data_IF_620077946859
#
_entry.id   IF_620077946859
#
_cell.length_a   1.000
_cell.length_b   1.000
_cell.length_c   1.000
_cell.angle_alpha   90.00
_cell.angle_beta   90.00
_cell.angle_gamma   90.00
#
_symmetry.space_group_name_H-M   'P 1'
#
loop_
_entity.id
_entity.type
_entity.pdbx_description
1 polymer ?
#
# COMPACT_ATOMS: atom_id res chain seq x y z
N UNK A 1 5.21 -57.76 -25.86
CA UNK A 1 4.72 -55.94 -25.99
C UNK A 1 4.12 -55.66 -24.61
N UNK A 2 4.32 -56.47 -23.98
CA UNK A 2 3.91 -56.33 -21.93
C UNK A 2 4.87 -55.62 -20.94
N UNK A 3 5.97 -55.34 -21.44
CA UNK A 3 6.84 -54.94 -20.46
C UNK A 3 7.65 -53.29 -20.58
N UNK A 4 6.69 -52.91 -21.49
CA UNK A 4 7.16 -51.12 -21.46
C UNK A 4 6.08 -50.05 -20.89
N UNK A 5 4.76 -51.43 -20.50
CA UNK A 5 3.74 -50.63 -19.87
C UNK A 5 3.86 -50.33 -18.36
N UNK A 6 4.49 -51.25 -17.54
CA UNK A 6 4.81 -50.94 -16.33
C UNK A 6 5.92 -50.06 -16.07
N UNK A 7 7.05 -50.64 -16.31
CA UNK A 7 7.79 -49.40 -15.96
C UNK A 7 7.49 -48.11 -16.37
N UNK A 8 6.60 -47.53 -17.37
CA UNK A 8 6.49 -46.41 -17.25
C UNK A 8 5.51 -45.55 -16.11
N UNK A 9 4.61 -46.64 -15.54
CA UNK A 9 3.80 -46.63 -14.66
C UNK A 9 4.69 -46.65 -13.35
N UNK A 10 5.29 -47.25 -12.80
CA UNK A 10 6.70 -47.35 -11.75
C UNK A 10 6.95 -45.69 -11.66
N UNK A 11 7.64 -45.57 -13.01
CA UNK A 11 8.31 -44.21 -12.65
C UNK A 11 7.64 -42.84 -12.41
N UNK A 12 5.95 -42.63 -13.54
CA UNK A 12 5.22 -41.69 -13.07
C UNK A 12 5.01 -41.87 -11.60
N UNK A 13 4.35 -42.83 -10.98
CA UNK A 13 4.01 -42.85 -9.51
C UNK A 13 5.47 -42.44 -8.27
N UNK A 14 6.28 -42.65 -8.61
CA UNK A 14 7.40 -42.39 -7.70
C UNK A 14 7.95 -40.89 -7.84
N UNK A 15 7.84 -40.07 -9.54
CA UNK A 15 8.09 -39.11 -9.72
C UNK A 15 6.70 -38.06 -9.20
N UNK A 16 5.77 -38.50 -8.91
CA UNK A 16 4.50 -37.94 -8.74
C UNK A 16 4.53 -37.91 -6.50
N UNK A 17 5.02 -38.72 -6.43
CA UNK A 17 5.31 -39.07 -4.73
C UNK A 17 6.08 -38.41 -4.43
N UNK A 18 7.26 -38.09 -5.22
CA UNK A 18 7.99 -36.92 -5.21
C UNK A 18 7.88 -36.00 -4.70
N UNK A 19 7.40 -35.33 -6.28
CA UNK A 19 6.66 -33.89 -5.96
C UNK A 19 5.71 -33.90 -4.90
N UNK A 20 4.89 -34.10 -4.17
CA UNK A 20 3.92 -34.18 -3.32
C UNK A 20 4.82 -34.51 -2.27
N UNK A 21 5.57 -35.11 -1.74
CA UNK A 21 6.69 -35.25 -0.59
C UNK A 21 7.55 -33.65 -0.48
N UNK A 22 7.82 -32.89 -1.42
CA UNK A 22 8.56 -31.96 -1.68
C UNK A 22 7.23 -30.82 -1.28
N UNK A 23 6.21 -30.79 -2.10
CA UNK A 23 5.33 -29.93 -1.49
C UNK A 23 4.37 -29.96 -0.07
N UNK A 24 4.86 -30.87 0.62
CA UNK A 24 4.25 -31.45 2.06
C UNK A 24 5.64 -31.06 3.44
N UNK A 25 6.88 -31.04 2.50
CA UNK A 25 7.73 -30.23 3.71
C UNK A 25 7.81 -28.91 3.79
N UNK A 26 6.90 -27.94 4.36
CA UNK A 26 7.26 -27.08 5.36
C UNK A 26 8.26 -27.31 5.61
N UNK A 27 9.36 -26.48 5.58
CA UNK A 27 10.66 -26.80 6.09
C UNK A 27 10.53 -26.19 7.64
N UNK A 28 10.44 -27.31 8.57
CA UNK A 28 9.99 -27.03 9.81
C UNK A 28 11.05 -26.32 10.81
N UNK A 29 11.76 -26.83 10.07
CA UNK A 29 13.66 -26.14 10.58
C UNK A 29 13.24 -24.79 10.59
N UNK A 30 13.34 -23.87 9.53
CA UNK A 30 13.06 -22.46 8.93
C UNK A 30 12.60 -22.05 9.59
N UNK A 31 11.42 -21.94 10.53
CA UNK A 31 9.96 -21.95 11.09
C UNK A 31 11.18 -21.69 12.74
N UNK A 32 11.19 -23.13 13.22
CA UNK A 32 12.12 -23.29 14.15
C UNK A 32 13.31 -22.60 14.89
N UNK A 33 13.63 -22.73 13.86
CA UNK A 33 14.95 -21.37 13.72
C UNK A 33 14.82 -19.97 13.61
N UNK A 34 13.75 -19.77 12.99
CA UNK A 34 13.54 -17.64 13.10
C UNK A 34 13.04 -17.61 14.58
N UNK A 35 12.30 -18.89 15.21
CA UNK A 35 11.35 -18.26 16.32
C UNK A 35 12.60 -18.71 17.69
N UNK A 36 13.48 -19.32 17.51
CA UNK A 36 14.77 -19.68 18.28
C UNK A 36 15.47 -18.10 18.44
N UNK A 37 15.56 -17.76 16.81
CA UNK A 37 16.73 -16.70 16.91
C UNK A 37 16.14 -15.74 17.11
N UNK A 38 14.76 -14.95 16.78
CA UNK A 38 14.16 -13.84 17.23
C UNK A 38 13.65 -14.25 18.67
N UNK A 39 13.41 -15.23 19.61
CA UNK A 39 13.92 -15.14 20.77
C UNK A 39 15.01 -14.74 21.87
N UNK A 40 16.24 -15.18 20.87
CA UNK A 40 17.24 -14.87 21.81
C UNK A 40 17.92 -13.80 21.19
N UNK A 41 17.40 -13.18 20.50
CA UNK A 41 17.61 -11.63 20.18
C UNK A 41 17.34 -10.44 21.09
N UNK A 42 15.95 -10.84 21.74
CA UNK A 42 14.95 -10.36 22.89
C UNK A 42 15.65 -10.67 24.33
N UNK A 43 16.52 -11.66 24.37
CA UNK A 43 17.00 -12.39 25.67
C UNK A 43 16.33 -12.91 26.68
N UNK A 44 15.16 -13.72 25.94
CA UNK A 44 13.39 -14.35 26.52
C UNK A 44 13.92 -15.89 26.92
N UNK A 45 13.72 -16.15 27.86
CA UNK A 45 13.94 -17.57 28.10
C UNK A 45 12.69 -17.81 27.27
N UNK A 46 12.34 -19.64 27.44
CA UNK A 46 11.28 -20.38 26.43
C UNK A 46 10.37 -20.26 27.22
N UNK A 47 10.23 -19.90 28.36
CA UNK A 47 9.21 -19.69 29.44
C UNK A 47 8.65 -18.51 29.20
N UNK A 48 8.82 -17.47 29.84
CA UNK A 48 8.63 -15.94 29.46
C UNK A 48 8.16 -15.50 27.97
N UNK A 49 8.47 -16.03 26.92
CA UNK A 49 8.12 -15.97 26.15
C UNK A 49 6.54 -16.90 25.52
N UNK A 50 6.58 -18.12 26.09
CA UNK A 50 5.19 -18.69 25.89
C UNK A 50 4.31 -17.98 26.68
N UNK A 51 4.49 -17.48 28.27
CA UNK A 51 3.95 -16.59 28.86
C UNK A 51 3.10 -15.20 28.10
N UNK A 52 4.19 -14.72 27.31
CA UNK A 52 3.85 -13.34 27.02
C UNK A 52 3.03 -13.78 25.62
N UNK A 53 3.21 -14.99 24.86
CA UNK A 53 2.18 -15.66 24.09
C UNK A 53 0.83 -16.21 24.69
N UNK A 54 0.47 -16.34 25.45
CA UNK A 54 -0.42 -17.18 26.04
C UNK A 54 -0.67 -18.57 25.89
N UNK A 55 0.29 -19.55 25.72
CA UNK A 55 0.81 -20.90 25.72
C UNK A 55 1.57 -21.41 26.68
N UNK A 56 1.22 -22.65 26.72
CA UNK A 56 1.96 -23.50 27.57
C UNK A 56 3.52 -23.74 27.25
N UNK A 57 4.38 -23.43 28.09
CA UNK A 57 5.93 -24.02 27.62
C UNK A 57 6.53 -24.93 27.21
N UNK A 58 5.71 -26.11 27.51
CA UNK A 58 5.91 -27.27 26.83
C UNK A 58 5.65 -27.30 25.48
N UNK A 59 4.65 -26.88 25.10
CA UNK A 59 4.13 -26.51 23.62
C UNK A 59 4.93 -25.67 22.91
N UNK A 60 5.40 -24.36 23.45
CA UNK A 60 6.33 -23.51 22.91
C UNK A 60 7.78 -24.21 22.79
N UNK A 61 8.10 -25.17 23.47
CA UNK A 61 9.43 -25.96 23.29
C UNK A 61 9.01 -26.95 22.48
N UNK A 62 8.47 -27.73 21.78
CA UNK A 62 8.27 -28.88 20.94
C UNK A 62 8.29 -27.01 19.51
N UNK A 63 7.45 -26.48 19.72
CA UNK A 63 7.64 -25.82 18.25
C UNK A 63 9.06 -25.05 17.62
N UNK A 64 9.76 -24.73 19.13
CA UNK A 64 11.07 -24.22 18.89
C UNK A 64 11.65 -25.30 18.37
N UNK A 65 11.87 -26.76 19.03
CA UNK A 65 12.68 -28.02 19.13
C UNK A 65 12.17 -28.07 17.31
N UNK A 66 10.88 -28.06 16.69
CA UNK A 66 10.78 -28.43 15.49
C UNK A 66 10.31 -29.71 15.51
N UNK A 67 9.38 -30.62 16.41
CA UNK A 67 8.67 -31.36 16.83
C UNK A 67 7.55 -31.64 16.50
N UNK A 68 6.67 -30.26 16.30
CA UNK A 68 5.69 -30.29 16.52
C UNK A 68 5.01 -29.18 14.99
N UNK A 69 3.73 -28.74 14.67
CA UNK A 69 3.90 -27.92 13.85
C UNK A 69 2.58 -27.15 15.08
N UNK A 70 2.56 -25.80 14.95
CA UNK A 70 1.98 -24.98 15.64
C UNK A 70 0.37 -24.72 15.01
N UNK A 71 -0.62 -24.59 15.94
CA UNK A 71 -1.65 -24.32 15.02
C UNK A 71 -1.71 -22.73 14.80
N UNK A 72 -2.84 -22.49 13.75
CA UNK A 72 -2.32 -21.18 12.90
C UNK A 72 -2.48 -19.88 14.00
N UNK A 73 -3.77 -20.31 14.81
CA UNK A 73 -3.85 -18.96 15.82
C UNK A 73 -2.42 -18.82 16.85
N UNK A 74 -1.79 -19.82 16.94
CA UNK A 74 0.00 -19.72 17.59
C UNK A 74 1.15 -19.09 16.74
N UNK A 75 0.89 -19.36 15.47
CA UNK A 75 1.50 -18.94 13.94
C UNK A 75 1.11 -17.08 14.43
N UNK A 76 -0.03 -16.65 14.24
CA UNK A 76 -1.14 -15.19 14.22
C UNK A 76 -0.27 -14.74 15.64
N UNK A 77 -0.22 -15.33 17.10
CA UNK A 77 0.47 -14.59 17.87
C UNK A 77 2.16 -14.48 17.83
N UNK A 78 2.46 -15.18 17.81
CA UNK A 78 3.89 -15.23 17.47
C UNK A 78 4.31 -13.83 16.24
N UNK A 79 3.51 -13.66 15.38
CA UNK A 79 3.44 -12.94 14.05
C UNK A 79 3.50 -11.42 14.52
N UNK A 80 2.17 -11.25 15.34
CA UNK A 80 1.75 -10.23 16.39
C UNK A 80 2.52 -9.48 17.43
N UNK A 81 3.38 -10.98 18.16
CA UNK A 81 4.27 -10.12 19.09
C UNK A 81 5.74 -10.28 18.26
N UNK A 82 5.96 -10.27 17.60
CA UNK A 82 7.16 -9.78 16.78
C UNK A 82 6.80 -8.80 15.43
N UNK A 83 5.95 -8.50 15.44
CA UNK A 83 5.25 -7.24 14.32
C UNK A 83 5.85 -7.91 13.31
N UNK A 84 6.06 -9.29 12.49
CA UNK A 84 6.29 -9.94 11.28
C UNK A 84 5.07 -10.58 10.87
N UNK A 85 5.18 -10.84 9.39
CA UNK A 85 4.23 -11.33 8.71
C UNK A 85 4.36 -12.76 9.14
N UNK A 86 3.16 -14.00 8.63
CA UNK A 86 3.56 -15.19 9.08
C UNK A 86 4.23 -16.05 7.71
N UNK A 87 3.98 -14.95 6.40
CA UNK A 87 4.99 -15.39 5.31
C UNK A 87 6.45 -15.55 5.57
N UNK A 88 6.67 -14.34 6.49
CA UNK A 88 8.44 -14.28 6.86
C UNK A 88 9.01 -15.57 7.63
N UNK A 89 7.73 -15.68 8.66
CA UNK A 89 8.30 -16.29 9.65
C UNK A 89 8.46 -18.07 8.97
N UNK A 90 7.76 -18.09 8.00
CA UNK A 90 8.29 -19.31 7.29
C UNK A 90 8.57 -19.64 6.70
N UNK A 91 8.80 -18.64 5.90
CA UNK A 91 9.57 -18.70 4.17
C UNK A 91 10.99 -18.28 4.17
N UNK A 92 11.06 -17.46 4.69
CA UNK A 92 12.26 -16.46 4.95
C UNK A 92 13.10 -16.87 5.83
N UNK A 93 14.50 -17.56 5.84
CA UNK A 93 15.51 -17.36 6.58
C UNK A 93 15.68 -16.18 7.52
N UNK A 94 15.20 -15.50 8.57
CA UNK A 94 15.31 -14.10 9.28
C UNK A 94 17.02 -14.04 10.08
N UNK A 95 17.70 -14.97 10.03
CA UNK A 95 19.29 -14.51 10.66
C UNK A 95 19.57 -13.73 9.55
N UNK A 96 19.38 -14.13 8.06
CA UNK A 96 20.18 -13.46 6.74
C UNK A 96 19.50 -12.17 6.25
N UNK A 97 18.30 -11.64 7.43
CA UNK A 97 17.95 -10.41 6.98
C UNK A 97 18.19 -9.43 8.14
N UNK A 98 18.78 -8.54 7.58
CA UNK A 98 18.65 -7.38 8.50
C UNK A 98 17.66 -7.03 9.68
N UNK A 99 17.28 -7.87 10.81
CA UNK A 99 16.01 -7.40 11.58
C UNK A 99 15.94 -6.09 11.60
N UNK A 100 16.55 -5.21 12.09
CA UNK A 100 17.06 -4.04 12.90
C UNK A 100 16.54 -3.35 11.49
N UNK A 101 16.66 -3.46 10.23
CA UNK A 101 15.77 -2.71 9.38
C UNK A 101 14.55 -2.52 9.12
N UNK A 102 14.22 -4.08 9.01
CA UNK A 102 12.55 -4.38 9.30
C UNK A 102 11.91 -4.39 10.60
N UNK A 103 12.24 -3.90 11.39
CA UNK A 103 11.90 -3.25 12.74
C UNK A 103 11.89 -2.56 13.47
N UNK A 104 13.31 -1.42 12.41
CA UNK A 104 13.30 -0.10 12.39
C UNK A 104 12.47 1.10 11.27
N UNK A 105 11.40 -0.30 10.53
CA UNK A 105 10.27 0.73 10.10
C UNK A 105 9.78 1.92 11.26
N UNK A 106 10.78 2.91 11.67
CA UNK A 106 10.10 3.70 12.46
C UNK A 106 8.22 4.27 12.37
N UNK A 107 7.33 3.48 11.65
CA UNK A 107 6.05 3.98 12.13
C UNK A 107 5.57 2.42 11.41
N UNK A 108 4.93 1.66 11.89
CA UNK A 108 3.80 0.51 12.29
C UNK A 108 3.42 0.45 10.72
N UNK A 109 4.05 0.60 9.99
CA UNK A 109 3.69 0.80 7.91
C UNK A 109 3.28 -0.83 7.77
N UNK A 110 2.35 -1.23 8.09
CA UNK A 110 2.57 -2.30 6.96
C UNK A 110 2.63 -2.98 5.79
N UNK A 111 3.79 -3.76 5.33
CA UNK A 111 4.04 -3.53 3.86
C UNK A 111 2.61 -4.56 3.71
N UNK A 112 1.60 -3.34 3.26
CA UNK A 112 0.84 -3.88 2.31
C UNK A 112 0.77 -5.02 1.21
N UNK A 113 0.69 -6.29 1.15
CA UNK A 113 0.96 -6.98 -0.11
C UNK A 113 -0.05 -6.16 -0.91
N UNK A 114 1.08 -6.48 -2.32
CA UNK A 114 0.58 -6.03 -3.91
C UNK A 114 -0.40 -7.22 -4.11
N UNK A 115 -2.02 -6.88 -4.00
CA UNK A 115 -2.93 -7.76 -4.08
C UNK A 115 -2.36 -7.96 -6.02
N UNK A 116 -2.50 -9.52 -6.45
CA UNK A 116 -2.46 -9.96 -7.84
C UNK A 116 -3.74 -10.67 -8.21
N UNK A 117 -4.45 -10.25 -9.35
CA UNK A 117 -4.87 -11.26 -9.84
C UNK A 117 -4.71 -12.93 -10.51
N UNK A 118 -5.10 -14.04 -10.79
CA UNK A 118 -4.77 -15.27 -11.10
C UNK A 118 -3.90 -14.81 -12.59
N UNK A 119 -3.69 -13.56 -12.92
CA UNK A 119 -2.95 -13.89 -14.47
C UNK A 119 -1.75 -12.78 -13.85
N UNK A 120 -1.42 -12.28 -12.78
CA UNK A 120 -0.09 -11.50 -12.35
C UNK A 120 -0.50 -10.16 -12.82
N UNK A 121 -1.99 -9.93 -12.92
CA UNK A 121 -1.84 -7.88 -13.19
C UNK A 121 -2.03 -7.60 -11.47
N UNK A 122 -1.86 -6.14 -11.18
CA UNK A 122 -2.07 -5.41 -10.07
C UNK A 122 -3.29 -5.51 -9.97
N UNK A 123 -4.17 -5.68 -8.50
CA UNK A 123 -5.63 -5.08 -8.46
C UNK A 123 -5.21 -4.11 -7.64
N UNK A 124 -5.99 -3.02 -7.86
CA UNK A 124 -6.55 -1.43 -7.28
C UNK A 124 -7.23 -1.36 -6.39
N UNK A 125 -7.39 -1.28 -5.33
CA UNK A 125 -8.43 -0.76 -4.25
C UNK A 125 -8.77 0.21 -4.37
N UNK A 126 -10.28 0.04 -4.29
CA UNK A 126 -11.07 1.40 -4.28
C UNK A 126 -11.56 1.64 -2.96
N UNK A 127 -11.39 2.88 -2.98
CA UNK A 127 -12.02 3.49 -1.41
C UNK A 127 -13.36 3.86 -1.72
N UNK A 128 -14.40 3.84 -1.32
CA UNK A 128 -15.48 4.23 -1.24
C UNK A 128 -15.69 5.56 -1.17
N UNK A 129 -16.43 6.55 -1.56
CA UNK A 129 -16.99 7.26 -1.32
C UNK A 129 -17.37 7.42 0.20
N UNK A 130 -18.60 6.83 0.47
CA UNK A 130 -18.96 6.99 1.84
C UNK A 130 -18.17 6.22 3.23
N UNK A 131 -16.81 5.66 2.95
CA UNK A 131 -16.14 4.92 3.56
C UNK A 131 -14.88 5.76 3.98
N UNK A 132 -14.72 7.56 4.03
CA UNK A 132 -13.90 8.43 4.49
C UNK A 132 -13.52 7.98 6.22
N UNK A 133 -14.91 8.11 6.94
CA UNK A 133 -14.30 7.90 8.25
C UNK A 133 -13.82 6.00 8.69
N UNK A 134 -14.57 5.15 7.67
CA UNK A 134 -13.99 3.80 7.47
C UNK A 134 -12.54 3.66 7.02
N UNK A 135 -12.79 3.94 6.23
CA UNK A 135 -10.95 4.06 5.95
C UNK A 135 -9.78 4.42 7.09
N UNK A 136 -10.39 5.70 7.32
CA UNK A 136 -9.42 6.23 8.30
C UNK A 136 -9.30 5.16 9.64
N UNK A 137 -10.27 4.94 10.02
CA UNK A 137 -10.23 3.34 10.93
C UNK A 137 -9.71 2.26 10.62
N UNK A 138 -9.98 2.15 9.15
CA UNK A 138 -9.09 0.42 8.78
C UNK A 138 -8.48 0.37 7.43
N UNK A 139 -7.75 1.68 7.22
CA UNK A 139 -6.62 1.72 6.28
C UNK A 139 -5.24 0.79 6.79
N UNK A 140 -5.08 0.41 7.67
CA UNK A 140 -3.57 -0.60 8.34
C UNK A 140 -4.51 -1.54 8.45
N UNK A 141 -5.46 -2.15 8.30
CA UNK A 141 -6.62 -3.46 8.72
C UNK A 141 -6.51 -4.48 7.31
N UNK A 142 -5.52 -5.05 7.29
CA UNK A 142 -5.49 -5.72 5.72
C UNK A 142 -6.74 -6.45 5.43
N UNK A 143 -7.74 -7.21 6.48
CA UNK A 143 -9.05 -8.18 6.25
C UNK A 143 -9.80 -6.61 5.62
N UNK A 144 -10.04 -5.15 6.05
CA UNK A 144 -10.90 -4.38 5.40
C UNK A 144 -10.27 -3.57 4.49
N UNK A 145 -9.27 -3.54 3.85
CA UNK A 145 -8.44 -3.83 2.39
C UNK A 145 -9.16 -4.46 1.54
N UNK A 146 -8.73 -5.54 1.87
CA UNK A 146 -9.05 -6.78 0.82
C UNK A 146 -10.71 -7.11 0.34
N UNK A 147 -11.42 -6.37 1.62
CA UNK A 147 -12.97 -6.03 1.38
C UNK A 147 -13.22 -5.14 0.63
N UNK A 148 -12.25 -4.08 0.03
CA UNK A 148 -12.55 -2.90 -0.99
C UNK A 148 -12.67 -3.87 -2.07
N UNK A 149 -13.87 -2.94 -2.64
CA UNK A 149 -14.06 -3.68 -4.44
C UNK A 149 -12.48 -2.93 -5.35
N UNK A 150 -12.21 -3.61 -5.91
CA UNK A 150 -10.70 -3.47 -7.17
C UNK A 150 -11.28 -3.53 -8.59
N UNK A 151 -10.28 -2.93 -9.20
CA UNK A 151 -10.08 -2.67 -10.63
C UNK A 151 -8.90 -3.09 -11.01
N UNK A 152 -8.99 -3.83 -11.90
CA UNK A 152 -7.05 -3.78 -12.67
C UNK A 152 -6.78 -3.13 -13.81
N UNK A 153 -5.59 -2.30 -13.67
CA UNK A 153 -5.39 -1.20 -15.30
C UNK A 153 -3.92 -1.80 -16.27
N UNK A 154 -4.00 -2.34 -17.19
CA UNK A 154 -2.89 -3.48 -17.01
C UNK A 154 -1.63 -2.44 -17.28
N UNK A 155 -1.27 -1.06 -17.55
CA UNK A 155 -0.46 -0.54 -17.78
C UNK A 155 0.00 0.33 -16.13
N UNK A 156 -0.27 0.21 -15.35
CA UNK A 156 -0.28 -0.27 -14.05
C UNK A 156 0.13 -1.84 -13.04
N UNK A 157 2.08 -1.72 -13.97
CA UNK A 157 1.76 -2.95 -13.35
C UNK A 157 2.89 -3.46 -12.32
N UNK A 158 4.30 -1.85 -11.84
CA UNK A 158 5.27 -1.95 -11.01
C UNK A 158 4.34 -1.09 -9.88
N UNK A 159 4.52 -1.50 -8.97
CA UNK A 159 4.20 -0.62 -7.51
C UNK A 159 2.40 -1.13 -6.53
N UNK A 160 2.30 -0.61 -5.54
CA UNK A 160 1.35 -0.80 -5.23
C UNK A 160 0.44 0.93 -5.01
N UNK A 161 -0.81 0.46 -5.81
CA UNK A 161 -2.02 1.47 -6.42
C UNK A 161 -3.23 1.47 -5.26
N UNK A 162 -3.68 2.49 -5.53
CA UNK A 162 -4.99 2.45 -4.62
C UNK A 162 -5.82 3.88 -5.70
N UNK A 163 -7.04 3.58 -5.62
CA UNK A 163 -7.93 4.71 -6.09
C UNK A 163 -9.05 4.74 -5.07
N UNK A 164 -8.57 6.49 -5.33
CA UNK A 164 -9.23 7.32 -3.92
C UNK A 164 -10.61 8.59 -4.68
N UNK A 165 -11.43 8.43 -4.01
CA UNK A 165 -12.73 9.48 -4.68
C UNK A 165 -12.32 11.08 -4.37
N UNK A 166 -12.13 11.27 -5.30
CA UNK A 166 -12.45 13.03 -5.36
C UNK A 166 -13.51 13.98 -5.04
N UNK A 167 -13.98 14.66 -3.76
CA UNK A 167 -14.78 15.55 -3.58
C UNK A 167 -14.57 17.12 -3.76
N UNK A 168 -15.07 18.01 -4.17
CA UNK A 168 -15.20 19.21 -3.89
C UNK A 168 -14.61 19.87 -5.10
N UNK A 169 -14.00 20.48 -5.62
CA UNK A 169 -13.27 21.68 -6.69
C UNK A 169 -11.80 22.10 -6.76
N UNK A 170 -11.38 21.60 -5.55
CA UNK A 170 -9.86 22.22 -4.94
C UNK A 170 -9.03 21.91 -5.96
N UNK A 171 -9.12 20.92 -6.80
CA UNK A 171 -8.15 20.51 -7.85
C UNK A 171 -8.40 20.27 -9.35
N UNK A 172 -8.71 21.37 -10.01
CA UNK A 172 -9.29 20.91 -11.00
C UNK A 172 -7.61 20.58 -11.69
N UNK A 173 -8.13 20.06 -13.23
CA UNK A 173 -9.61 19.67 -13.58
C UNK A 173 -10.55 18.75 -13.12
N UNK A 174 -10.06 17.67 -12.30
CA UNK A 174 -10.67 16.71 -11.27
C UNK A 174 -11.65 17.57 -10.74
N UNK A 175 -13.09 16.69 -11.04
CA UNK A 175 -14.75 16.86 -10.38
C UNK A 175 -14.76 16.19 -9.41
N UNK A 176 -15.79 16.62 -8.66
CA UNK A 176 -16.20 15.67 -8.16
C UNK A 176 -17.42 14.03 -8.49
N UNK A 177 -16.64 12.93 -7.72
CA UNK A 177 -16.95 11.75 -8.18
C UNK A 177 -15.89 11.55 -9.31
N UNK A 178 -15.31 12.07 -9.73
CA UNK A 178 -13.83 11.52 -9.87
C UNK A 178 -12.87 10.39 -9.14
N UNK A 179 -11.87 9.81 -9.40
CA UNK A 179 -11.03 9.02 -8.49
C UNK A 179 -9.75 9.39 -9.13
N UNK A 180 -8.79 9.61 -8.34
CA UNK A 180 -6.75 9.23 -8.25
C UNK A 180 -6.57 8.27 -7.74
N UNK A 181 -6.24 7.51 -9.18
CA UNK A 181 -5.26 6.29 -8.40
C UNK A 181 -3.42 6.74 -8.33
N UNK A 182 -3.34 6.39 -7.02
CA UNK A 182 -2.21 6.98 -6.49
C UNK A 182 -1.33 6.04 -6.00
N UNK A 183 0.01 5.86 -6.65
CA UNK A 183 1.13 4.99 -6.05
C UNK A 183 1.64 5.08 -4.64
N UNK A 184 1.97 4.40 -4.22
CA UNK A 184 2.37 4.51 -2.51
C UNK A 184 3.87 4.63 -2.26
N UNK A 185 4.02 5.75 -1.46
CA UNK A 185 5.21 6.30 -1.38
C UNK A 185 5.65 5.73 0.17
N UNK A 186 6.29 5.15 0.30
CA UNK A 186 6.80 4.46 1.30
C UNK A 186 8.03 4.96 2.66
N UNK A 187 8.32 6.40 1.90
CA UNK A 187 9.15 7.45 2.78
C UNK A 187 8.86 8.91 2.39
N UNK A 188 8.56 9.38 3.45
CA UNK A 188 8.54 11.14 3.19
C UNK A 188 9.59 11.57 2.10
N UNK A 189 10.74 11.49 2.52
CA UNK A 189 11.93 11.56 1.52
C UNK A 189 11.42 11.85 0.68
N UNK A 190 10.95 10.60 0.30
CA UNK A 190 10.68 10.59 -1.57
C UNK A 190 9.26 11.55 -1.86
N UNK A 191 8.75 12.14 -1.09
CA UNK A 191 7.78 13.31 -1.83
C UNK A 191 8.35 14.35 -2.07
N UNK A 192 8.25 14.69 -3.36
CA UNK A 192 8.63 15.79 -4.89
C UNK A 192 7.98 16.93 -4.88
N UNK A 193 8.82 18.27 -4.22
CA UNK A 193 7.75 19.46 -4.23
C UNK A 193 7.18 19.48 -5.70
N UNK A 194 5.46 20.36 -5.27
CA UNK A 194 4.98 20.48 -6.62
C UNK A 194 4.45 19.63 -7.24
N UNK A 195 4.68 18.31 -6.72
CA UNK A 195 3.95 17.02 -7.09
C UNK A 195 2.67 17.28 -6.31
N UNK A 196 1.34 16.45 -7.16
CA UNK A 196 -0.06 16.52 -6.14
C UNK A 196 0.02 14.25 -5.59
N UNK A 197 -0.73 14.74 -5.02
CA UNK A 197 -0.58 13.52 -3.96
C UNK A 197 -1.98 13.24 -3.24
N UNK A 198 -2.00 11.86 -2.96
CA UNK A 198 -3.13 11.80 -2.15
C UNK A 198 -2.99 11.53 -0.59
N UNK A 199 -3.14 12.34 0.20
CA UNK A 199 -2.56 12.02 1.70
C UNK A 199 -3.94 11.57 2.77
N UNK A 200 -3.69 10.79 3.44
CA UNK A 200 -4.34 10.24 4.79
C UNK A 200 -3.79 10.86 5.52
N UNK A 201 -4.39 11.85 6.09
CA UNK A 201 -4.22 12.42 7.45
C UNK A 201 -5.30 12.25 8.61
N UNK A 202 -4.73 12.86 9.80
CA UNK A 202 -5.46 12.54 10.98
C UNK A 202 -6.80 13.46 11.40
N UNK A 203 -6.38 14.46 10.65
CA UNK A 203 -7.35 15.88 11.19
C UNK A 203 -8.51 15.53 9.99
N UNK A 204 -7.20 15.72 8.65
CA UNK A 204 -8.49 16.26 6.95
C UNK A 204 -9.02 14.70 6.81
N UNK A 205 -8.42 13.87 7.22
CA UNK A 205 -9.08 11.91 6.49
C UNK A 205 -7.50 12.40 5.10
N UNK A 206 -9.02 12.05 4.27
CA UNK A 206 -8.81 11.77 2.67
C UNK A 206 -8.50 13.07 1.90
N UNK A 207 -6.61 13.84 1.44
CA UNK A 207 -6.93 14.93 0.90
C UNK A 207 -6.24 14.84 -0.48
N UNK A 208 -6.70 15.28 -1.32
CA UNK A 208 -5.89 15.46 -2.87
C UNK A 208 -5.20 16.67 -3.30
N UNK A 209 -3.76 16.61 -2.85
CA UNK A 209 -3.41 18.45 -3.25
C UNK A 209 -1.97 18.12 -3.42
N UNK A 210 -1.01 19.72 -3.81
CA UNK A 210 -0.06 19.87 -4.65
C UNK A 210 1.01 19.83 -3.01
N UNK A 211 2.17 19.77 -2.93
CA UNK A 211 2.85 19.31 -1.73
C UNK A 211 3.92 20.07 -2.06
N UNK A 212 4.40 20.53 -1.03
CA UNK A 212 5.97 21.24 -0.82
C UNK A 212 6.43 20.70 0.28
N UNK A 213 7.67 20.67 0.59
CA UNK A 213 8.11 20.38 2.09
C UNK A 213 8.28 21.70 2.44
N UNK A 214 8.45 21.86 3.94
CA UNK A 214 9.11 22.97 4.68
C UNK A 214 9.08 22.47 5.89
N UNK A 215 10.68 22.39 5.81
CA UNK A 215 11.18 21.56 7.21
C UNK A 215 10.48 20.11 7.18
N UNK A 216 10.39 20.42 9.02
CA UNK A 216 9.44 19.14 9.10
C UNK A 216 7.56 19.31 9.07
N UNK A 217 7.30 19.94 8.34
CA UNK A 217 6.03 20.18 7.80
C UNK A 217 5.89 19.98 5.97
N UNK A 218 4.61 19.71 5.80
CA UNK A 218 4.07 20.02 4.60
C UNK A 218 3.34 21.13 4.27
N UNK A 219 3.40 21.55 3.26
CA UNK A 219 2.43 22.94 2.46
C UNK A 219 1.41 22.17 2.04
N UNK A 220 0.45 21.96 2.18
CA UNK A 220 -0.78 22.05 0.89
C UNK A 220 -1.47 22.45 0.57
N UNK A 221 -1.15 22.68 -1.66
CA UNK A 221 -1.49 23.64 -1.96
C UNK A 221 -2.87 22.94 -2.79
N UNK A 222 -4.14 23.66 -2.90
CA UNK A 222 -5.07 23.60 -3.93
C UNK A 222 -4.70 24.54 -5.31
N UNK A 223 -5.04 23.28 -6.60
CA UNK A 223 -4.52 24.55 -7.76
C UNK A 223 -5.81 25.34 -8.34
N UNK A 224 -7.24 25.25 -7.25
CA UNK A 224 -7.92 26.32 -7.27
C UNK A 224 -7.72 27.23 -6.00
N UNK A 225 -7.02 28.32 -6.35
CA UNK A 225 -6.95 29.55 -5.94
C UNK A 225 -7.93 29.81 -4.92
N UNK A 226 -9.09 29.56 -4.71
CA UNK A 226 -10.23 30.09 -3.69
C UNK A 226 -9.56 29.54 -2.53
N UNK A 227 -8.94 28.36 -2.35
CA UNK A 227 -8.58 27.63 -1.45
C UNK A 227 -7.30 27.99 -0.80
N UNK A 228 -7.04 28.29 0.47
CA UNK A 228 -5.73 29.29 0.77
C UNK A 228 -5.13 27.70 0.75
N UNK A 229 -3.65 28.03 0.79
CA UNK A 229 -2.80 26.90 1.24
C UNK A 229 -3.03 26.77 2.81
N UNK A 230 -2.11 25.12 3.49
CA UNK A 230 -2.36 25.22 4.82
C UNK A 230 -0.62 24.24 5.09
N UNK A 231 -0.61 24.22 6.77
CA UNK A 231 0.71 23.33 6.90
C UNK A 231 -0.04 22.24 7.63
N UNK A 232 0.72 21.10 7.28
CA UNK A 232 0.65 19.90 7.90
C UNK A 232 1.88 19.18 8.49
N UNK A 233 1.89 18.72 9.75
CA UNK A 233 3.06 18.33 10.36
C UNK A 233 3.29 16.72 9.64
N UNK A 234 4.25 16.54 9.73
CA UNK A 234 4.86 15.15 9.34
C UNK A 234 4.26 14.06 10.03
N UNK A 235 4.16 14.21 11.16
CA UNK A 235 3.73 13.02 12.45
C UNK A 235 1.88 13.23 12.20
N UNK A 236 1.23 14.01 11.60
CA UNK A 236 -0.22 13.93 11.00
C UNK A 236 -0.39 12.88 9.91
N UNK A 237 0.37 12.84 9.07
CA UNK A 237 0.66 11.74 7.40
C UNK A 237 0.45 10.53 8.20
N UNK A 238 -0.67 9.77 7.55
CA UNK A 238 -0.66 8.65 8.53
C UNK A 238 0.00 7.36 6.76
N UNK A 239 -0.76 8.49 5.49
CA UNK A 239 -0.39 7.21 4.10
C UNK A 239 0.03 8.70 2.90
N UNK A 240 0.97 8.21 2.13
CA UNK A 240 1.14 8.84 1.22
C UNK A 240 1.24 8.28 -0.27
N UNK A 241 0.21 8.78 -1.38
CA UNK A 241 -0.09 8.27 -2.70
C UNK A 241 0.14 9.49 -3.72
N UNK A 242 1.48 9.07 -4.27
CA UNK A 242 1.80 9.85 -5.42
C UNK A 242 0.67 9.74 -6.76
N UNK A 243 -0.01 10.35 -7.64
CA UNK A 243 -0.59 10.73 -8.16
C UNK A 243 0.32 9.73 -9.60
N UNK A 244 -0.76 8.85 -9.76
CA UNK A 244 -0.48 7.82 -11.00
C UNK A 244 -1.28 7.84 -12.56
N UNK A 245 -2.48 8.23 -12.07
CA UNK A 245 -3.37 8.12 -13.10
C UNK A 245 -5.02 8.73 -12.07
N UNK A 246 -5.83 9.32 -13.54
CA UNK A 246 -7.18 9.87 -12.84
C UNK A 246 -8.05 8.82 -13.74
N UNK A 247 -9.30 8.39 -13.13
CA UNK A 247 -10.41 8.02 -13.77
C UNK A 247 -11.58 9.51 -13.49
N UNK A 248 -12.12 9.47 -14.42
CA UNK A 248 -12.57 10.88 -14.80
C UNK A 248 -14.56 10.50 -14.72
N UNK A 249 -15.22 10.73 -14.37
CA UNK A 249 -16.60 9.99 -13.92
C UNK A 249 -17.61 11.07 -14.99
N UNK A 250 -17.34 12.02 -15.47
CA UNK A 250 -17.79 12.82 -15.87
C UNK A 250 -16.81 13.80 -17.44
N UNK A 251 -18.09 13.60 -18.48
CA UNK A 251 -17.31 14.45 -19.54
C UNK A 251 -16.67 15.98 -19.07
N UNK A 252 -15.67 16.27 -19.38
CA UNK A 252 -14.86 17.61 -19.16
C UNK A 252 -15.75 19.06 -20.25
N UNK A 253 -16.51 19.33 -19.46
CA UNK A 253 -17.56 20.57 -20.86
C UNK A 253 -16.53 22.18 -20.78
N UNK A 254 -16.12 22.46 -21.82
CA UNK A 254 -15.15 23.76 -22.24
C UNK A 254 -15.80 24.70 -21.00
N UNK A 255 -16.61 25.15 -20.22
CA UNK A 255 -17.26 25.67 -19.64
C UNK A 255 -16.82 25.51 -17.67
N UNK A 256 -16.57 24.41 -17.71
CA UNK A 256 -15.86 23.89 -16.42
C UNK A 256 -14.08 24.60 -16.12
N UNK A 257 -14.06 25.37 -17.05
CA UNK A 257 -12.50 25.80 -17.17
C UNK A 257 -12.62 26.82 -15.85
N UNK A 258 -11.88 27.02 -15.01
CA UNK A 258 -11.93 28.02 -14.14
C UNK A 258 -11.88 30.11 -15.14
N UNK A 259 -12.54 30.19 -14.58
CA UNK A 259 -12.57 31.90 -15.73
C UNK A 259 -11.59 32.70 -15.74
N UNK A 260 -10.36 32.10 -14.51
CA UNK A 260 -8.62 32.39 -14.96
C UNK A 260 -7.76 31.97 -15.35
N UNK A 261 -8.17 31.37 -16.79
CA UNK A 261 -7.41 30.20 -17.34
C UNK A 261 -6.54 31.46 -17.90
N UNK A 262 -5.23 31.01 -17.94
CA UNK A 262 -4.76 31.89 -19.25
C UNK A 262 -4.97 32.18 -20.59
N UNK A 263 -5.97 30.86 -21.18
CA UNK A 263 -6.46 31.60 -22.32
C UNK A 263 -7.55 32.63 -22.01
N UNK A 264 -8.48 32.91 -21.12
CA UNK A 264 -9.34 34.09 -21.32
C UNK A 264 -8.43 34.92 -20.80
N UNK A 265 -7.62 35.24 -19.94
CA UNK A 265 -6.29 36.62 -19.61
C UNK A 265 -6.09 36.50 -21.54
N UNK A 266 -5.39 35.68 -21.86
CA UNK A 266 -4.84 35.53 -23.32
C UNK A 266 -5.99 36.29 -23.89
N UNK A 267 -6.91 36.23 -23.98
CA UNK A 267 -8.11 36.45 -25.05
C UNK A 267 -8.77 37.95 -24.59
N UNK A 268 -8.41 38.24 -23.65
CA UNK A 268 -9.02 39.63 -22.96
C UNK A 268 -7.83 40.62 -23.66
N UNK A 269 -6.56 40.69 -23.39
CA UNK A 269 -5.51 41.15 -23.60
C UNK A 269 -5.30 41.13 -25.10
N UNK A 270 -5.89 40.21 -25.93
CA UNK A 270 -6.31 40.04 -27.30
C UNK A 270 -7.33 41.25 -27.80
N UNK A 271 -8.04 41.39 -26.90
CA UNK A 271 -9.26 42.34 -27.45
C UNK A 271 -8.91 43.67 -27.17
N UNK A 272 -8.28 43.70 -25.79
CA UNK A 272 -7.72 45.00 -25.43
C UNK A 272 -6.70 45.84 -26.48
N UNK A 273 -5.58 44.86 -27.06
CA UNK A 273 -4.68 45.34 -28.57
C UNK A 273 -5.51 45.64 -29.07
N UNK A 274 -6.71 44.79 -29.75
CA UNK A 274 -7.49 45.40 -30.71
C UNK A 274 -8.29 46.79 -30.52
N UNK A 275 -8.86 47.11 -29.61
CA UNK A 275 -9.13 48.13 -28.92
C UNK A 275 -8.36 49.49 -29.45
N UNK A 276 -6.92 49.28 -28.78
CA UNK A 276 -6.12 50.28 -29.11
C UNK A 276 -5.31 50.29 -29.92
N UNK A 277 -5.13 49.27 -30.97
CA UNK A 277 -5.13 49.57 -31.94
C UNK A 277 -6.27 49.94 -33.11
N UNK A 278 -7.16 50.16 -32.87
CA UNK A 278 -8.57 50.74 -33.40
C UNK A 278 -8.66 52.21 -33.45
N UNK A 279 -8.13 52.36 -31.92
CA UNK A 279 -8.17 54.19 -31.67
C UNK A 279 -6.81 54.91 -32.42
N UNK A 280 -6.07 54.25 -32.65
CA UNK A 280 -4.41 55.23 -33.08
C UNK A 280 -4.34 55.07 -34.33
N UNK A 281 -5.52 54.43 -35.17
CA UNK A 281 -5.80 54.75 -36.50
C UNK A 281 -6.97 55.51 -36.60
N UNK A 282 -7.45 56.48 -36.02
CA UNK A 282 -8.83 57.43 -35.95
C UNK A 282 -7.45 58.83 -35.67
#
# INVERSE_FOLDING_TARGET
MKNYSTKLLQTATQKTIFVVAICNKIDMTQFSDNIRFLRTQKGFSKQKLADALDIKAAAYTTYEDGRTEPPFSVLQRIARYYHISVDLLLSVDIRKVNIEKLLTLEDNRIVLPITVDKNGENLIEIVPHKAKAGYLAGYSDPEYIESLQHISLPFLRNGKFRAFPIEGKSMPPFQDGSFIVGQYVEKAENIKDGHTYVMLTKDDGIVYKRVYRKGRKFMFHSDNTEFEPYEVKATDILEVWQFAFALISKEYQPDDMPQDSMRDLLLDIKRDIKILASRNNS
#
